data_IF_041864402608
#
_entry.id   IF_041864402608
#
_cell.length_a   1.000
_cell.length_b   1.000
_cell.length_c   1.000
_cell.angle_alpha   90.00
_cell.angle_beta   90.00
_cell.angle_gamma   90.00
#
_symmetry.space_group_name_H-M   'P 1'
#
loop_
_entity.id
_entity.type
_entity.pdbx_description
1 polymer ?
#
# COMPACT_ATOMS: atom_id res chain seq x y z
N UNK A 1 30.15 26.75 59.76
CA UNK A 1 29.71 25.85 59.38
C UNK A 1 28.63 25.94 57.71
N UNK A 2 28.93 26.19 56.36
CA UNK A 2 28.24 26.17 55.90
C UNK A 2 28.04 25.22 55.07
N UNK A 3 26.59 24.30 54.87
CA UNK A 3 26.35 23.31 54.75
C UNK A 3 25.60 23.09 53.17
N UNK A 4 26.93 23.33 51.89
CA UNK A 4 26.07 23.22 50.44
C UNK A 4 25.92 21.82 50.08
N UNK A 5 24.08 21.96 50.39
CA UNK A 5 23.31 20.69 49.66
C UNK A 5 23.14 21.10 47.93
N UNK A 6 24.51 20.02 47.26
CA UNK A 6 23.98 19.59 46.19
C UNK A 6 23.11 18.92 45.81
N UNK A 7 21.65 20.24 45.01
CA UNK A 7 20.50 19.07 44.67
C UNK A 7 21.36 18.84 43.21
N UNK A 8 21.11 17.31 42.76
CA UNK A 8 21.02 16.48 41.79
C UNK A 8 19.81 16.86 40.86
N UNK A 9 19.76 17.15 39.55
CA UNK A 9 17.94 17.43 38.80
C UNK A 9 18.41 15.90 38.17
N UNK A 10 17.66 14.68 38.18
CA UNK A 10 17.97 14.20 37.20
C UNK A 10 17.40 15.06 35.74
N UNK A 11 18.10 14.89 34.78
CA UNK A 11 17.96 14.73 33.33
C UNK A 11 17.52 13.68 32.90
N UNK A 12 15.76 13.94 32.55
CA UNK A 12 14.89 13.05 31.77
C UNK A 12 15.20 13.97 30.02
N UNK A 13 16.09 12.44 29.68
CA UNK A 13 16.16 12.04 28.41
C UNK A 13 14.80 11.47 27.61
N UNK A 14 14.12 12.55 27.42
CA UNK A 14 12.87 11.66 26.72
C UNK A 14 12.92 11.45 25.62
N UNK A 15 13.14 10.00 25.11
CA UNK A 15 13.19 9.56 23.67
C UNK A 15 11.84 9.93 23.07
N UNK A 16 11.77 10.81 22.19
CA UNK A 16 10.69 11.13 21.17
C UNK A 16 11.26 9.74 19.88
N UNK A 17 10.43 8.86 20.72
CA UNK A 17 9.96 7.41 19.18
C UNK A 17 9.11 8.45 18.33
N UNK A 18 10.22 9.01 17.18
CA UNK A 18 9.30 9.37 16.02
C UNK A 18 9.14 7.67 15.08
N UNK A 19 8.09 7.69 15.35
CA UNK A 19 7.32 6.70 14.41
C UNK A 19 7.31 7.44 12.95
N UNK A 20 7.98 7.03 12.08
CA UNK A 20 8.56 7.29 10.31
C UNK A 20 7.31 6.45 10.05
N UNK A 21 5.89 7.25 9.73
CA UNK A 21 4.82 7.31 8.90
C UNK A 21 5.72 7.12 7.02
N UNK A 22 5.87 6.21 6.16
CA UNK A 22 6.13 5.99 4.88
C UNK A 22 5.44 7.52 4.49
N UNK A 23 5.99 7.83 3.30
CA UNK A 23 5.62 9.27 2.67
C UNK A 23 4.57 8.71 1.76
N UNK A 24 3.46 9.48 1.59
CA UNK A 24 2.17 9.21 0.90
C UNK A 24 2.23 8.51 -0.48
N UNK A 25 3.48 9.30 -0.93
CA UNK A 25 4.29 8.99 -2.16
C UNK A 25 4.76 7.47 -2.49
N UNK A 26 5.09 6.82 -0.97
CA UNK A 26 5.62 5.39 -0.92
C UNK A 26 4.71 4.48 -0.58
N UNK A 27 3.91 4.72 0.10
CA UNK A 27 2.39 4.15 0.52
C UNK A 27 2.26 4.11 -0.98
N UNK A 28 1.52 4.97 -1.94
CA UNK A 28 0.81 4.40 -3.08
C UNK A 28 2.06 3.33 -4.07
N UNK A 29 2.99 3.79 -4.54
CA UNK A 29 4.35 2.76 -4.77
C UNK A 29 4.11 1.72 -3.97
N UNK A 30 3.76 1.07 -3.03
CA UNK A 30 3.41 -0.16 -2.86
C UNK A 30 2.13 -0.47 -2.42
N UNK A 31 1.18 0.09 -2.66
CA UNK A 31 -0.23 -0.05 -3.57
C UNK A 31 -0.14 -0.24 -4.76
N UNK A 32 0.41 0.12 -5.83
CA UNK A 32 0.90 -0.16 -7.17
C UNK A 32 1.21 -1.77 -7.22
N UNK A 33 2.76 -1.98 -6.42
CA UNK A 33 3.37 -3.26 -6.67
C UNK A 33 2.45 -3.82 -6.11
N UNK A 34 1.64 -3.84 -5.08
CA UNK A 34 0.85 -4.93 -4.59
C UNK A 34 -0.32 -5.47 -5.29
N UNK A 35 -0.52 -4.55 -5.75
CA UNK A 35 -1.98 -4.48 -7.21
C UNK A 35 -1.65 -5.14 -7.95
N UNK A 36 0.06 -5.10 -8.63
CA UNK A 36 0.36 -5.82 -9.64
C UNK A 36 1.01 -7.16 -9.36
N UNK A 37 1.09 -7.44 -8.41
CA UNK A 37 1.36 -9.28 -8.10
C UNK A 37 0.19 -9.52 -7.79
N UNK A 38 -0.97 -8.86 -7.24
CA UNK A 38 -2.21 -9.92 -7.32
C UNK A 38 -2.92 -9.58 -8.43
N UNK A 39 -2.86 -8.80 -9.96
CA UNK A 39 -3.30 -8.32 -10.85
C UNK A 39 -2.77 -10.17 -11.87
N UNK A 40 -1.27 -10.05 -11.84
CA UNK A 40 -0.50 -11.12 -11.99
C UNK A 40 -1.15 -12.71 -11.42
N UNK A 41 -1.51 -12.83 -10.27
CA UNK A 41 -2.08 -14.03 -9.69
C UNK A 41 -3.35 -14.49 -10.26
N UNK A 42 -3.88 -13.69 -10.81
CA UNK A 42 -6.10 -13.79 -11.36
C UNK A 42 -5.33 -13.89 -12.61
N UNK A 43 -4.52 -13.16 -13.01
CA UNK A 43 -4.35 -13.50 -14.42
C UNK A 43 -3.21 -14.66 -14.94
N UNK A 44 -3.20 -15.91 -14.47
CA UNK A 44 -1.98 -16.40 -14.79
C UNK A 44 -1.58 -16.44 -16.13
N UNK A 45 -2.25 -16.82 -16.99
CA UNK A 45 -2.36 -16.50 -18.56
C UNK A 45 -1.54 -15.10 -19.27
N UNK A 46 -1.84 -14.30 -18.91
CA UNK A 46 -1.25 -12.82 -19.04
C UNK A 46 -0.23 -12.80 -18.71
N UNK A 47 -0.20 -13.33 -17.34
CA UNK A 47 1.41 -13.52 -16.79
C UNK A 47 2.60 -14.07 -17.22
N UNK A 48 2.63 -15.02 -17.74
CA UNK A 48 3.10 -15.63 -18.64
C UNK A 48 3.66 -15.25 -20.06
N UNK A 49 2.40 -14.65 -20.88
CA UNK A 49 2.58 -14.04 -21.82
C UNK A 49 3.36 -12.56 -21.80
N UNK A 50 3.61 -12.32 -20.41
CA UNK A 50 4.29 -11.34 -20.04
C UNK A 50 5.50 -11.31 -19.61
N UNK A 51 6.22 -12.95 -19.35
CA UNK A 51 7.39 -13.38 -18.92
C UNK A 51 7.80 -13.99 -17.19
N UNK A 52 6.43 -13.58 -16.70
CA UNK A 52 6.20 -14.25 -15.64
C UNK A 52 5.83 -15.53 -15.54
N UNK A 53 6.79 -16.08 -14.78
CA UNK A 53 6.40 -17.92 -15.14
C UNK A 53 5.96 -18.58 -14.09
N UNK A 54 5.53 -17.31 -12.82
CA UNK A 54 5.47 -18.01 -11.04
C UNK A 54 4.12 -18.69 -10.95
N UNK A 55 3.47 -18.15 -12.15
CA UNK A 55 1.90 -19.40 -12.22
C UNK A 55 1.29 -19.77 -13.54
N UNK A 56 2.99 -20.68 -14.08
CA UNK A 56 2.45 -21.48 -15.10
C UNK A 56 1.43 -22.72 -15.63
N UNK A 57 1.35 -22.86 -14.05
CA UNK A 57 0.35 -24.55 -14.17
C UNK A 57 -1.20 -23.89 -13.36
N UNK A 58 -1.40 -22.77 -13.71
CA UNK A 58 -2.64 -22.46 -13.78
C UNK A 58 -3.16 -21.94 -14.95
N UNK A 59 -4.59 -21.95 -14.65
CA UNK A 59 -5.39 -21.03 -16.17
C UNK A 59 -6.47 -20.04 -15.52
N UNK A 60 -6.14 -19.77 -14.17
CA UNK A 60 -7.03 -18.56 -14.08
C UNK A 60 -8.61 -19.07 -13.72
N UNK A 61 -9.78 -18.84 -13.09
CA UNK A 61 -10.38 -19.28 -12.27
C UNK A 61 -11.72 -18.13 -13.01
N UNK A 62 -12.92 -18.35 -13.58
CA UNK A 62 -13.97 -17.69 -14.12
C UNK A 62 -14.74 -17.91 -13.06
N UNK A 63 -15.19 -18.72 -12.13
CA UNK A 63 -16.57 -19.17 -11.44
C UNK A 63 -16.72 -17.65 -11.00
N UNK A 64 -17.75 -17.99 -10.19
CA UNK A 64 -19.03 -16.86 -9.30
C UNK A 64 -17.99 -16.03 -8.07
N UNK A 65 -17.92 -17.45 -7.65
CA UNK A 65 -17.23 -17.11 -6.32
C UNK A 65 -15.85 -16.15 -6.55
N UNK A 66 -14.83 -16.54 -7.47
CA UNK A 66 -13.71 -15.95 -7.39
C UNK A 66 -13.93 -14.39 -8.23
N UNK A 67 -15.11 -14.27 -8.74
CA UNK A 67 -15.28 -12.66 -9.43
C UNK A 67 -15.29 -12.22 -7.68
N UNK A 68 -16.21 -12.73 -6.89
CA UNK A 68 -16.91 -12.08 -5.28
C UNK A 68 -15.61 -11.73 -4.89
N UNK A 69 -14.79 -12.41 -4.51
CA UNK A 69 -13.12 -12.69 -4.39
C UNK A 69 -12.61 -11.56 -4.46
N UNK A 70 -12.18 -11.53 -5.97
CA UNK A 70 -11.80 -10.54 -7.09
C UNK A 70 -12.51 -8.98 -6.51
N UNK A 71 -14.12 -8.78 -6.63
CA UNK A 71 -14.44 -7.06 -5.90
C UNK A 71 -13.74 -7.01 -5.02
N UNK A 72 -13.84 -8.33 -4.09
CA UNK A 72 -13.57 -7.78 -2.43
C UNK A 72 -12.23 -7.19 -2.33
N UNK A 73 -11.00 -7.72 -3.35
CA UNK A 73 -9.75 -7.47 -2.96
C UNK A 73 -9.24 -6.27 -3.52
N UNK A 74 -10.63 -5.91 -5.11
CA UNK A 74 -10.59 -4.57 -5.74
C UNK A 74 -10.82 -3.79 -4.29
N UNK A 75 -12.28 -4.02 -3.93
CA UNK A 75 -12.06 -2.62 -2.72
C UNK A 75 -11.16 -2.25 -1.80
N UNK A 76 -10.78 -3.58 -1.15
CA UNK A 76 -9.36 -3.43 -0.72
C UNK A 76 -8.51 -2.35 -0.97
N UNK A 77 -8.21 -2.43 -2.36
CA UNK A 77 -7.02 -1.53 -3.06
C UNK A 77 -7.36 0.13 -2.96
N UNK A 78 -9.06 0.09 -3.34
CA UNK A 78 -9.84 1.52 -3.15
C UNK A 78 -9.89 2.02 -1.63
N UNK A 79 -10.04 1.29 -0.54
CA UNK A 79 -10.05 1.44 0.83
C UNK A 79 -8.19 2.14 1.22
N UNK A 80 -7.20 1.59 0.57
CA UNK A 80 -5.90 1.88 1.15
C UNK A 80 -6.02 3.30 0.08
N UNK A 81 -6.17 3.44 -0.91
CA UNK A 81 -5.97 4.20 -2.32
C UNK A 81 -7.03 6.16 -1.49
N UNK A 82 -7.98 5.42 -0.89
CA UNK A 82 -8.72 6.63 -0.53
C UNK A 82 -7.91 7.49 0.88
N UNK A 83 -7.14 6.28 1.64
CA UNK A 83 -6.45 6.94 2.48
C UNK A 83 -5.69 7.69 2.21
N UNK A 84 -4.95 8.00 0.69
CA UNK A 84 -3.61 8.87 0.57
C UNK A 84 -4.37 10.13 0.14
N UNK A 85 -4.47 11.32 0.85
CA UNK A 85 -4.57 12.59 0.22
C UNK A 85 -4.15 13.21 -0.95
N UNK A 86 -4.59 13.62 -1.59
CA UNK A 86 -4.07 13.40 -3.52
C UNK A 86 -3.30 15.35 -2.86
N UNK A 87 -3.51 16.08 -2.09
CA UNK A 87 -2.33 17.36 -1.76
C UNK A 87 -1.17 16.58 -1.57
N UNK A 88 -1.08 15.70 -1.02
CA UNK A 88 0.55 14.99 -0.79
C UNK A 88 0.99 14.37 -1.69
N UNK A 89 0.20 14.29 -2.81
CA UNK A 89 0.91 13.96 -3.80
C UNK A 89 1.73 14.39 -5.63
N UNK A 90 2.28 14.17 -6.07
CA UNK A 90 3.08 14.98 -7.01
C UNK A 90 1.62 14.99 -8.03
N UNK A 91 1.70 15.71 -9.53
CA UNK A 91 0.99 15.51 -10.71
C UNK A 91 0.69 14.06 -10.82
N UNK A 92 2.09 13.74 -11.39
CA UNK A 92 2.52 12.54 -12.02
C UNK A 92 1.72 11.01 -11.26
N UNK A 93 2.03 11.31 -9.57
CA UNK A 93 1.62 10.08 -8.58
C UNK A 93 -0.28 10.71 -9.04
N UNK A 94 -0.94 11.26 -8.54
CA UNK A 94 -2.10 11.85 -8.72
C UNK A 94 -2.92 10.58 -9.95
N UNK A 95 -2.22 11.37 -10.68
CA UNK A 95 -2.63 10.50 -12.35
C UNK A 95 -2.30 9.18 -12.15
N UNK A 96 -1.39 8.29 -11.84
CA UNK A 96 -1.32 7.31 -11.54
C UNK A 96 -2.62 6.83 -10.67
N UNK A 97 -2.52 7.21 -9.18
CA UNK A 97 -3.58 6.98 -8.67
C UNK A 97 -5.06 6.98 -8.91
N UNK A 98 -5.11 7.89 -9.82
CA UNK A 98 -6.82 8.15 -10.62
C UNK A 98 -7.07 7.03 -11.47
N UNK A 99 -5.46 6.75 -12.32
CA UNK A 99 -6.16 5.56 -13.32
C UNK A 99 -6.03 4.42 -12.18
N UNK A 100 -5.58 4.01 -11.43
CA UNK A 100 -5.88 2.60 -10.54
C UNK A 100 -6.95 2.70 -9.81
N UNK A 101 -7.41 3.66 -9.42
CA UNK A 101 -8.79 3.72 -8.68
C UNK A 101 -10.08 3.47 -10.17
N UNK A 102 -9.82 4.12 -11.20
CA UNK A 102 -11.22 4.06 -11.89
C UNK A 102 -10.59 2.79 -12.90
N UNK A 103 -9.62 1.72 -12.60
CA UNK A 103 -9.63 0.43 -13.06
C UNK A 103 -10.58 -0.40 -11.77
N UNK A 104 -10.02 -0.43 -10.81
CA UNK A 104 -10.53 -1.00 -9.50
C UNK A 104 -12.03 -0.65 -9.51
N UNK A 105 -12.50 0.46 -9.84
CA UNK A 105 -14.22 1.15 -9.91
C UNK A 105 -14.98 0.17 -10.73
N UNK A 106 -14.55 -0.44 -11.58
CA UNK A 106 -14.77 -0.97 -12.88
C UNK A 106 -14.83 -2.52 -12.80
N UNK A 107 -14.46 -3.18 -11.01
CA UNK A 107 -14.41 -4.71 -10.84
C UNK A 107 -15.13 -4.63 -9.80
N UNK A 108 -15.27 -3.65 -8.92
CA UNK A 108 -16.31 -3.75 -7.77
C UNK A 108 -17.77 -3.55 -8.09
#
# INVERSE_FOLDING_TARGET
MIKRTFSALPLAVALLISTAHAAPADDLQTIIADHWKWWLSINPVQATALGVHDFDDKLGDLSLAEQDREAKAAQAFLDRLSAIPDQALSVADRTNKGVLVRMLSDQV
#
